data_IF_262981712338
#
_entry.id   IF_262981712338
#
_cell.length_a   1.000
_cell.length_b   1.000
_cell.length_c   1.000
_cell.angle_alpha   90.00
_cell.angle_beta   90.00
_cell.angle_gamma   90.00
#
_symmetry.space_group_name_H-M   'P 1'
#
loop_
_entity.id
_entity.type
_entity.pdbx_description
1 polymer ?
#
# COMPACT_ATOMS: atom_id res chain seq x y z
N UNK A 1 -5.28 -18.24 10.37
CA UNK A 1 -5.56 -17.36 10.69
C UNK A 1 -4.91 -15.60 10.11
N UNK A 2 -5.45 -14.82 10.14
CA UNK A 2 -4.95 -13.54 8.93
C UNK A 2 -3.83 -12.66 9.11
N UNK A 3 -3.06 -12.59 8.86
CA UNK A 3 -1.93 -11.42 8.21
C UNK A 3 -2.39 -9.96 7.88
N UNK A 4 -2.18 -9.06 8.70
CA UNK A 4 -2.73 -7.35 7.98
C UNK A 4 -1.44 -6.71 7.61
N UNK A 5 -1.32 -6.20 7.07
CA UNK A 5 0.11 -5.48 6.57
C UNK A 5 -0.82 -3.68 6.61
N UNK A 6 0.07 -2.80 7.68
CA UNK A 6 -0.35 -1.43 7.24
C UNK A 6 0.94 -1.59 6.64
N UNK A 7 1.40 -0.34 5.69
CA UNK A 7 1.79 0.55 5.45
C UNK A 7 1.54 2.02 5.45
N UNK A 8 2.59 2.68 6.12
CA UNK A 8 2.56 3.77 5.83
C UNK A 8 3.91 4.62 5.30
N UNK A 9 3.64 5.41 4.42
CA UNK A 9 4.26 6.22 3.37
C UNK A 9 4.27 7.80 3.44
N UNK A 10 5.40 8.50 4.32
CA UNK A 10 5.49 9.84 4.31
C UNK A 10 6.03 10.45 2.79
N UNK A 11 5.23 11.15 2.30
CA UNK A 11 5.96 11.74 1.33
C UNK A 11 6.21 13.45 1.52
N UNK A 12 7.32 13.41 0.86
CA UNK A 12 7.85 15.02 1.07
C UNK A 12 6.99 16.16 0.92
N UNK A 13 6.93 17.48 1.65
CA UNK A 13 6.04 18.40 1.66
C UNK A 13 5.83 19.31 0.48
N UNK A 14 4.79 19.36 0.16
CA UNK A 14 4.69 19.84 -1.12
C UNK A 14 4.53 18.83 -2.38
N UNK A 15 4.70 17.58 -2.17
CA UNK A 15 4.10 16.58 -2.93
C UNK A 15 3.31 15.52 -3.48
N UNK A 16 2.54 15.53 -1.85
CA UNK A 16 1.23 14.92 -2.06
C UNK A 16 0.06 14.83 -3.07
N UNK A 17 -0.04 16.22 -4.16
CA UNK A 17 -0.70 16.32 -4.93
C UNK A 17 -0.27 15.72 -6.05
N UNK A 18 1.26 15.26 -6.12
CA UNK A 18 1.78 14.28 -7.21
C UNK A 18 1.97 12.75 -6.73
N UNK A 19 1.79 12.69 -5.47
CA UNK A 19 1.85 11.37 -5.16
C UNK A 19 0.90 10.81 -5.28
N UNK A 20 -0.76 11.77 -4.95
CA UNK A 20 -1.98 10.86 -5.26
C UNK A 20 -2.17 11.00 -6.72
N UNK A 21 -1.62 11.72 -7.52
CA UNK A 21 -2.31 11.91 -9.52
C UNK A 21 -1.15 10.13 -9.77
N UNK A 22 -0.16 10.29 -9.23
CA UNK A 22 0.79 8.79 -9.69
C UNK A 22 -0.10 8.13 -9.30
N UNK A 23 -0.73 7.92 -8.06
CA UNK A 23 -1.71 6.70 -7.64
C UNK A 23 -2.74 6.23 -8.50
N UNK A 24 -3.25 7.44 -8.49
CA UNK A 24 -4.90 7.46 -9.46
C UNK A 24 -4.19 6.98 -11.14
N UNK A 25 -3.42 7.85 -11.37
CA UNK A 25 -3.33 7.33 -12.83
C UNK A 25 -2.35 6.40 -13.18
N UNK A 26 -1.82 5.91 -12.10
CA UNK A 26 -0.90 4.59 -13.21
C UNK A 26 -1.24 3.82 -11.70
N UNK A 27 -0.71 3.47 -9.91
CA UNK A 27 -0.99 2.61 -9.40
C UNK A 27 -1.94 2.04 -9.33
N UNK A 28 -3.15 2.70 -8.70
CA UNK A 28 -4.83 1.89 -9.15
C UNK A 28 -4.60 1.22 -9.91
N UNK A 29 -4.51 1.76 -11.28
CA UNK A 29 -4.67 0.82 -12.31
C UNK A 29 -4.03 -0.81 -12.49
N UNK A 30 -2.86 -0.49 -11.85
CA UNK A 30 -1.90 -1.39 -12.09
C UNK A 30 -2.25 -2.44 -11.20
N UNK A 31 -2.49 -1.87 -9.85
CA UNK A 31 -3.11 -2.68 -8.46
C UNK A 31 -3.78 -3.48 -9.24
N UNK A 32 -5.48 -2.76 -9.70
CA UNK A 32 -6.61 -3.97 -10.06
C UNK A 32 -6.59 -4.43 -10.96
N UNK A 33 -5.61 -4.56 -12.27
CA UNK A 33 -5.74 -4.61 -14.10
C UNK A 33 -4.82 -5.67 -13.22
N UNK A 34 -3.43 -5.79 -12.50
CA UNK A 34 -2.95 -7.08 -11.69
C UNK A 34 -3.88 -8.08 -11.00
N UNK A 35 -4.55 -7.52 -10.55
CA UNK A 35 -5.41 -8.58 -9.50
C UNK A 35 -5.30 -8.63 -8.80
N UNK A 36 -3.94 -7.93 -7.72
CA UNK A 36 -3.80 -7.57 -6.59
C UNK A 36 -4.29 -6.68 -5.23
N UNK A 37 -5.78 -5.74 -5.89
CA UNK A 37 -7.22 -5.69 -5.20
C UNK A 37 -7.54 -6.39 -3.92
N UNK A 38 -6.90 -7.71 -4.52
CA UNK A 38 -8.02 -9.27 -3.78
C UNK A 38 -7.75 -9.06 -2.80
N UNK A 39 -6.31 -8.27 -1.97
CA UNK A 39 -5.60 -8.24 -1.06
C UNK A 39 -5.65 -7.14 -0.17
N UNK A 40 -6.22 -6.13 -0.83
CA UNK A 40 -6.57 -4.90 -0.28
C UNK A 40 -7.92 -4.96 0.60
N UNK A 41 -7.02 -4.14 1.67
CA UNK A 41 -8.35 -3.71 2.68
C UNK A 41 -8.93 -2.10 2.45
N UNK A 42 -8.18 -1.02 2.19
CA UNK A 42 -8.15 -0.16 1.77
C UNK A 42 -7.13 0.66 1.68
N UNK A 43 -7.04 2.00 0.97
CA UNK A 43 -6.05 3.24 1.18
C UNK A 43 -6.47 4.16 1.80
N UNK A 44 -5.79 4.79 2.62
CA UNK A 44 -6.43 6.38 2.84
C UNK A 44 -5.05 7.41 2.75
N UNK A 45 -5.32 8.81 2.76
CA UNK A 45 -4.40 9.97 2.99
C UNK A 45 -4.74 10.48 4.14
N UNK A 46 -3.76 10.90 4.82
CA UNK A 46 -3.92 11.37 6.21
C UNK A 46 -4.46 12.53 6.06
N UNK A 47 -5.25 12.99 7.48
CA UNK A 47 -5.70 14.55 7.23
C UNK A 47 -5.08 15.15 8.62
N UNK A 48 -4.76 14.76 9.72
CA UNK A 48 -4.21 15.40 10.91
C UNK A 48 -3.48 14.46 11.42
N UNK A 49 -2.66 14.47 12.34
CA UNK A 49 -1.72 13.71 13.01
C UNK A 49 -0.32 14.01 11.95
N UNK A 50 0.08 13.26 12.02
CA UNK A 50 1.25 12.94 10.86
C UNK A 50 0.76 13.55 9.03
N UNK A 51 1.08 14.17 8.94
CA UNK A 51 0.81 15.22 7.49
C UNK A 51 1.45 14.40 6.31
N UNK A 52 0.91 14.40 5.26
CA UNK A 52 1.42 14.44 3.77
C UNK A 52 1.84 12.61 3.77
N UNK A 53 0.85 11.88 4.65
CA UNK A 53 1.29 10.11 4.75
C UNK A 53 -0.01 9.58 3.75
N UNK A 54 0.31 8.42 3.22
CA UNK A 54 -0.79 7.46 2.52
C UNK A 54 -0.39 6.59 3.12
N UNK A 55 -1.31 5.62 4.00
CA UNK A 55 -1.42 4.85 4.40
C UNK A 55 -2.34 3.36 3.75
N UNK A 56 -1.68 2.20 3.43
CA UNK A 56 -2.67 1.59 3.13
C UNK A 56 -2.61 0.22 3.90
N UNK A 57 -4.05 -0.72 3.78
CA UNK A 57 -3.86 -1.44 4.85
C UNK A 57 -4.16 -3.54 3.62
N UNK A 58 -3.48 -4.07 4.05
CA UNK A 58 -3.32 -5.57 3.12
C UNK A 58 -4.01 -6.62 3.98
N UNK A 59 -4.86 -7.28 3.88
CA UNK A 59 -4.86 -8.72 4.49
C UNK A 59 -4.59 -9.89 3.74
N UNK A 60 -3.38 -10.97 4.32
CA UNK A 60 -3.12 -12.07 3.80
C UNK A 60 -3.53 -13.51 4.77
N UNK A 61 -3.47 -14.46 4.04
CA UNK A 61 -4.00 -15.78 4.53
C UNK A 61 -2.82 -15.59 5.81
N UNK A 62 -1.52 -15.87 5.38
CA UNK A 62 -0.41 -15.97 6.41
C UNK A 62 0.85 -15.58 5.64
N UNK A 63 1.95 -15.77 5.94
CA UNK A 63 3.27 -15.00 5.75
C UNK A 63 3.35 -15.47 3.79
N UNK A 64 3.36 -16.91 4.14
CA UNK A 64 3.54 -17.32 2.74
C UNK A 64 2.59 -16.68 0.81
N UNK A 65 1.55 -16.86 1.77
CA UNK A 65 0.54 -15.55 0.93
C UNK A 65 0.90 -14.15 0.54
N UNK A 66 1.23 -14.03 1.65
CA UNK A 66 1.68 -12.36 1.83
C UNK A 66 3.12 -12.14 0.74
N UNK A 67 4.05 -13.01 1.09
CA UNK A 67 5.09 -13.32 0.65
C UNK A 67 5.22 -12.84 -1.50
N UNK A 68 4.34 -14.39 -1.40
CA UNK A 68 4.09 -14.25 -2.99
C UNK A 68 3.44 -12.67 -3.31
N UNK A 69 2.01 -12.58 -2.78
CA UNK A 69 1.76 -11.49 -3.48
C UNK A 69 2.79 -10.27 -3.16
N UNK A 70 3.65 -9.53 -2.54
CA UNK A 70 4.57 -8.71 -3.09
C UNK A 70 5.52 -8.96 -4.19
N UNK A 71 6.09 -10.34 -4.29
CA UNK A 71 6.95 -10.74 -5.18
C UNK A 71 6.75 -10.88 -6.61
N UNK A 72 4.82 -11.24 -6.93
CA UNK A 72 4.51 -11.31 -7.96
C UNK A 72 4.42 -9.84 -8.28
N UNK A 73 3.80 -8.77 -7.16
CA UNK A 73 3.61 -7.74 -7.71
C UNK A 73 5.14 -6.70 -8.28
N UNK A 74 5.77 -7.28 -7.41
CA UNK A 74 6.99 -6.38 -7.93
C UNK A 74 7.95 -6.90 -9.18
N UNK A 75 7.04 -8.06 -10.20
CA UNK A 75 7.40 -8.17 -11.08
C UNK A 75 6.48 -7.85 -12.24
N UNK A 76 5.51 -7.00 -11.77
CA UNK A 76 4.33 -7.03 -13.02
C UNK A 76 4.88 -5.49 -13.68
N UNK A 77 5.15 -5.13 -14.62
CA UNK A 77 6.06 -4.10 -15.41
C UNK A 77 5.08 -3.04 -15.32
N UNK A 78 3.67 -3.08 -15.00
CA UNK A 78 2.63 -1.56 -15.13
C UNK A 78 2.85 -1.27 -13.55
N UNK A 79 2.87 -2.29 -12.36
CA UNK A 79 3.32 -1.85 -10.91
C UNK A 79 4.78 -1.29 -10.86
N UNK A 80 5.86 -1.67 -11.50
CA UNK A 80 6.96 -1.31 -11.67
C UNK A 80 7.17 0.11 -12.05
N UNK A 81 6.39 0.50 -13.27
CA UNK A 81 6.49 1.88 -13.72
C UNK A 81 5.75 3.07 -12.88
N UNK A 82 4.58 2.69 -12.24
CA UNK A 82 4.43 2.96 -11.01
C UNK A 82 4.92 3.56 -10.08
N UNK A 83 5.77 2.26 -9.22
CA UNK A 83 6.77 2.64 -8.54
C UNK A 83 8.01 3.39 -9.02
N UNK A 84 8.83 3.48 -10.09
CA UNK A 84 10.15 4.39 -10.25
C UNK A 84 8.92 5.65 -10.34
N UNK A 85 7.71 6.38 -10.56
CA UNK A 85 7.33 7.44 -10.46
C UNK A 85 6.96 7.78 -9.20
N UNK A 86 6.77 6.78 -7.98
CA UNK A 86 6.24 7.34 -6.67
C UNK A 86 7.28 7.21 -5.73
N UNK A 87 8.45 6.07 -6.29
CA UNK A 87 9.77 6.40 -4.96
C UNK A 87 9.92 7.90 -4.99
N UNK A 88 10.41 8.71 -6.02
CA UNK A 88 11.23 9.91 -5.58
C UNK A 88 10.48 10.90 -4.80
N UNK A 89 9.07 10.65 -4.76
CA UNK A 89 7.91 11.74 -3.63
C UNK A 89 8.03 11.03 -2.38
N UNK A 90 8.91 10.01 -2.12
CA UNK A 90 8.39 9.51 -0.29
C UNK A 90 9.75 9.71 0.20
N UNK A 91 9.87 10.21 1.03
CA UNK A 91 10.28 10.46 2.48
C UNK A 91 10.69 9.38 3.11
N UNK A 92 9.86 8.39 3.50
CA UNK A 92 9.89 7.41 4.62
C UNK A 92 9.24 6.53 3.97
N UNK A 93 9.32 5.08 4.19
CA UNK A 93 8.01 3.56 4.22
C UNK A 93 8.26 3.22 5.55
N UNK A 94 7.26 2.67 5.81
CA UNK A 94 7.33 1.88 7.74
C UNK A 94 5.71 0.95 7.28
N UNK A 95 6.58 -0.24 7.18
CA UNK A 95 5.65 -1.67 7.08
C UNK A 95 5.41 -2.36 8.45
N UNK A 96 4.28 -2.53 8.83
CA UNK A 96 4.05 -3.17 10.24
C UNK A 96 2.99 -4.64 9.60
N UNK A 97 3.40 -5.59 10.30
CA UNK A 97 2.71 -6.74 10.11
C UNK A 97 1.87 -7.04 11.60
N UNK A 98 0.26 -7.09 11.35
CA UNK A 98 -0.30 -7.39 12.58
C UNK A 98 -0.92 -8.26 12.59
N UNK A 99 -1.22 -9.07 13.67
CA UNK A 99 -2.40 -10.24 13.84
C UNK A 99 -3.69 -9.39 14.21
N UNK A 100 -4.91 -10.05 14.03
CA UNK A 100 -5.90 -10.15 14.37
C UNK A 100 -5.90 -10.16 15.83
N UNK A 101 -6.46 -9.26 16.70
CA UNK A 101 -6.29 -9.44 18.06
C UNK A 101 -7.83 -10.96 18.62
N UNK A 102 -7.54 -11.52 19.60
CA UNK A 102 -9.01 -12.24 19.90
C UNK A 102 -9.97 -12.15 19.88
N UNK A 103 -10.51 -10.58 20.23
CA UNK A 103 -11.35 -10.05 20.34
C UNK A 103 -11.95 -8.84 19.61
N UNK A 104 -13.32 -8.13 19.28
CA UNK A 104 -13.51 -7.40 18.44
C UNK A 104 -13.57 -7.43 16.90
N UNK A 105 -14.14 -6.91 15.93
CA UNK A 105 -14.35 -7.13 14.46
C UNK A 105 -13.27 -7.10 13.98
N UNK A 106 -13.23 -7.66 12.82
CA UNK A 106 -11.70 -7.71 11.86
C UNK A 106 -12.21 -7.36 10.29
N UNK A 107 -11.87 -6.72 9.39
CA UNK A 107 -12.37 -6.24 8.23
C UNK A 107 -11.60 -7.57 7.30
#
# INVERSE_FOLDING_TARGET
>A
MALYELRTYQVYVGKMKDAVAAYQDYGWPAIKNGGFDTKLVGYFTSDTGGLHQIVHLWKFDDYNDRHQHWDTMFQDPAFMEFAGKIRPLLMTQQNQLLHASPWGPHP
#
